data_IF_013420290551
#
_entry.id   IF_013420290551
#
_cell.length_a   1.000
_cell.length_b   1.000
_cell.length_c   1.000
_cell.angle_alpha   90.00
_cell.angle_beta   90.00
_cell.angle_gamma   90.00
#
_symmetry.space_group_name_H-M   'P 1'
#
loop_
_entity.id
_entity.type
_entity.pdbx_description
1 polymer ?
#
# COMPACT_ATOMS: atom_id res chain seq x y z
N UNK A 1 -1.03 8.75 1.55
CA UNK A 1 -0.44 9.76 2.22
C UNK A 1 0.80 9.94 2.28
N UNK A 2 1.41 11.01 1.87
CA UNK A 2 2.27 11.24 1.53
C UNK A 2 2.98 11.14 2.81
N UNK A 3 5.13 10.61 3.23
CA UNK A 3 5.46 10.35 4.27
C UNK A 3 6.37 10.90 4.49
N UNK A 4 7.09 11.65 5.71
CA UNK A 4 8.67 12.18 5.70
C UNK A 4 9.50 10.79 5.48
N UNK A 5 10.21 10.83 4.57
CA UNK A 5 11.53 9.29 4.38
C UNK A 5 12.77 10.81 4.24
N UNK A 6 13.57 9.39 5.17
CA UNK A 6 14.93 9.92 4.91
C UNK A 6 15.44 10.13 3.68
N UNK A 7 16.42 11.62 3.61
CA UNK A 7 16.75 12.38 2.17
C UNK A 7 18.24 11.73 1.61
N UNK A 8 19.02 11.96 0.75
CA UNK A 8 20.08 11.78 0.36
C UNK A 8 20.30 10.15 -0.49
N UNK A 9 21.44 9.91 -0.50
CA UNK A 9 21.46 8.78 -0.97
C UNK A 9 21.92 7.56 0.00
N UNK A 10 21.20 6.47 0.46
CA UNK A 10 20.60 5.93 1.75
C UNK A 10 20.49 4.57 1.01
N UNK A 11 20.98 3.51 2.17
CA UNK A 11 20.93 1.97 1.65
C UNK A 11 19.40 1.80 3.31
N UNK A 12 18.26 1.46 3.21
CA UNK A 12 17.36 1.16 4.06
C UNK A 12 17.31 -0.17 4.52
N UNK A 13 17.77 -0.35 5.87
CA UNK A 13 17.64 -1.52 6.41
C UNK A 13 16.42 -2.40 7.04
N UNK A 14 15.58 -1.02 7.76
CA UNK A 14 13.65 -1.51 8.00
C UNK A 14 13.00 -0.31 8.06
N UNK A 15 11.92 -1.03 7.86
CA UNK A 15 10.84 -0.12 7.90
C UNK A 15 9.67 -0.96 8.47
N UNK A 16 9.43 -0.28 9.63
CA UNK A 16 8.30 -0.85 10.91
C UNK A 16 6.91 0.08 10.80
N UNK A 17 5.66 -0.30 10.86
CA UNK A 17 4.80 0.29 11.08
C UNK A 17 3.94 0.19 12.43
N UNK A 18 3.03 1.01 12.81
CA UNK A 18 2.51 0.48 13.89
C UNK A 18 1.17 1.43 13.90
N UNK A 19 0.20 1.43 14.80
CA UNK A 19 -1.08 1.95 14.94
C UNK A 19 -1.16 2.35 16.56
N UNK A 20 -0.91 3.90 17.23
CA UNK A 20 -0.88 3.87 18.38
C UNK A 20 -2.57 5.23 19.11
N UNK A 21 -2.82 5.28 19.90
CA UNK A 21 -4.04 6.04 20.48
C UNK A 21 -3.66 7.76 20.38
N UNK A 22 -3.93 8.63 21.03
CA UNK A 22 -3.34 9.63 20.90
C UNK A 22 -2.28 10.29 22.32
N UNK A 23 -1.87 8.89 23.16
CA UNK A 23 -1.32 9.21 24.00
C UNK A 23 -0.03 8.23 23.52
N UNK A 24 -0.26 7.63 22.21
CA UNK A 24 0.99 6.97 21.56
C UNK A 24 1.31 5.90 21.96
N UNK A 25 0.20 5.12 22.95
CA UNK A 25 0.12 3.36 23.21
C UNK A 25 -0.15 2.95 21.78
N UNK A 26 0.69 1.59 21.88
CA UNK A 26 0.17 0.71 21.01
C UNK A 26 -1.14 0.12 20.82
N UNK A 27 -1.74 0.27 19.91
CA UNK A 27 -3.33 -0.55 19.54
C UNK A 27 -3.16 -1.87 20.08
N UNK A 28 -4.11 -2.52 20.52
CA UNK A 28 -3.95 -4.55 20.58
C UNK A 28 -4.12 -4.66 19.15
N UNK A 29 -4.06 -5.49 18.20
CA UNK A 29 -4.14 -6.12 16.72
C UNK A 29 -5.33 -6.82 16.87
N UNK A 30 -6.28 -7.34 17.82
CA UNK A 30 -7.36 -7.61 18.32
C UNK A 30 -8.46 -6.46 18.47
N UNK A 31 -8.34 -5.34 18.03
CA UNK A 31 -9.30 -4.10 18.26
C UNK A 31 -8.87 -3.68 16.99
N UNK A 32 -7.99 -3.03 16.79
CA UNK A 32 -7.76 -2.94 15.26
C UNK A 32 -6.85 -3.33 14.67
N UNK A 33 -7.07 -3.69 13.03
CA UNK A 33 -6.64 -4.89 12.63
C UNK A 33 -5.78 -4.27 11.10
N UNK A 34 -4.29 -3.99 11.18
CA UNK A 34 -3.89 -3.28 9.58
C UNK A 34 -4.25 -4.49 8.79
N UNK A 35 -5.37 -4.05 8.02
CA UNK A 35 -5.71 -4.87 6.76
C UNK A 35 -4.81 -4.75 5.72
N UNK A 36 -4.38 -4.05 5.01
CA UNK A 36 -3.50 -3.48 4.15
C UNK A 36 -2.39 -2.51 4.90
N UNK A 37 -1.27 -2.28 4.84
CA UNK A 37 -0.12 -1.41 4.32
C UNK A 37 0.40 -1.83 3.45
N UNK A 38 1.04 -0.38 2.81
CA UNK A 38 2.18 -0.91 1.99
C UNK A 38 2.94 0.74 1.35
N UNK A 39 3.85 1.08 1.83
CA UNK A 39 4.90 1.96 0.93
C UNK A 39 4.94 2.12 -0.36
N UNK A 40 4.35 3.40 -1.28
CA UNK A 40 4.88 3.59 -2.54
C UNK A 40 5.82 4.36 -2.47
N UNK A 41 6.82 4.07 -3.09
CA UNK A 41 7.95 5.05 -3.78
C UNK A 41 7.39 5.70 -5.21
N UNK A 42 7.32 7.02 -5.47
CA UNK A 42 6.78 7.78 -6.60
C UNK A 42 7.97 8.91 -6.76
N UNK A 43 8.17 9.18 -8.01
CA UNK A 43 8.62 10.77 -8.30
C UNK A 43 7.78 11.83 -8.60
N UNK A 44 7.82 12.98 -8.00
CA UNK A 44 7.30 14.13 -8.88
C UNK A 44 8.42 14.98 -8.79
N UNK A 45 7.92 16.15 -10.14
CA UNK A 45 8.54 17.25 -10.27
C UNK A 45 9.05 18.14 -8.88
N UNK A 46 9.68 18.59 -8.42
CA UNK A 46 10.57 19.59 -7.56
C UNK A 46 9.83 21.19 -8.61
N UNK A 47 9.04 21.68 -8.15
CA UNK A 47 7.95 23.12 -8.26
C UNK A 47 9.17 24.20 -7.86
N UNK A 48 10.19 24.02 -7.14
CA UNK A 48 11.24 24.56 -6.57
C UNK A 48 12.36 24.83 -7.99
N UNK A 49 12.58 23.96 -8.35
CA UNK A 49 13.32 24.03 -9.54
C UNK A 49 13.00 24.62 -10.68
N UNK A 50 11.88 24.49 -10.98
CA UNK A 50 10.93 24.96 -12.66
C UNK A 50 10.89 26.51 -12.34
N UNK A 51 11.77 27.23 -13.54
CA UNK A 51 11.35 28.25 -14.26
C UNK A 51 9.80 28.09 -14.78
N UNK A 52 8.80 28.49 -14.20
CA UNK A 52 7.72 28.90 -14.69
C UNK A 52 7.31 29.98 -16.25
N UNK A 53 8.34 29.15 -17.05
CA UNK A 53 7.86 29.94 -18.62
C UNK A 53 6.73 29.64 -18.81
N UNK A 54 5.75 30.37 -18.72
CA UNK A 54 3.95 29.49 -19.26
C UNK A 54 3.59 29.64 -20.36
N UNK A 55 5.00 29.80 -21.34
CA UNK A 55 4.71 29.51 -22.74
C UNK A 55 5.62 28.22 -23.01
N UNK A 56 6.26 27.54 -22.05
CA UNK A 56 7.21 26.42 -22.69
C UNK A 56 6.05 25.03 -22.11
N UNK A 57 5.53 24.52 -23.18
CA UNK A 57 4.58 23.10 -23.45
C UNK A 57 5.82 22.07 -23.45
N UNK A 58 6.84 22.47 -23.49
CA UNK A 58 7.86 20.86 -23.44
C UNK A 58 8.35 20.08 -22.58
N UNK A 59 8.05 21.27 -21.29
CA UNK A 59 7.90 20.19 -19.99
C UNK A 59 6.98 19.57 -19.88
N UNK A 60 6.93 18.17 -19.27
CA UNK A 60 6.29 17.61 -18.90
C UNK A 60 5.05 17.93 -17.93
N UNK A 61 3.56 18.31 -17.92
CA UNK A 61 2.87 18.26 -17.06
C UNK A 61 2.11 16.46 -16.49
N UNK A 62 3.55 16.15 -16.19
CA UNK A 62 3.67 14.30 -15.66
C UNK A 62 2.99 14.77 -14.28
N UNK A 63 1.96 14.04 -14.14
CA UNK A 63 1.34 13.52 -12.74
C UNK A 63 2.74 12.42 -11.70
N UNK A 64 2.75 12.47 -10.71
CA UNK A 64 3.73 11.77 -10.27
C UNK A 64 3.53 10.23 -10.60
N UNK A 65 5.17 9.63 -10.73
CA UNK A 65 5.73 8.59 -11.25
C UNK A 65 6.24 7.30 -10.22
N UNK A 66 4.61 6.84 -10.27
CA UNK A 66 5.10 5.94 -9.56
C UNK A 66 5.96 4.62 -9.79
N UNK A 67 7.25 4.41 -8.97
CA UNK A 67 8.23 3.47 -9.31
C UNK A 67 7.48 2.22 -8.71
N UNK A 68 7.23 1.38 -9.09
CA UNK A 68 7.28 0.14 -9.07
C UNK A 68 8.48 -1.02 -8.77
N UNK A 69 8.17 -2.19 -8.13
CA UNK A 69 8.86 -3.38 -7.67
C UNK A 69 9.70 -4.20 -9.08
N UNK A 70 10.40 -4.90 -9.01
CA UNK A 70 11.27 -5.83 -10.26
C UNK A 70 10.40 -6.94 -10.35
N UNK A 71 8.87 -7.26 -9.74
CA UNK A 71 8.40 -8.34 -10.32
C UNK A 71 7.59 -8.05 -11.52
N UNK A 72 7.08 -9.04 -12.28
CA UNK A 72 5.93 -9.15 -13.50
C UNK A 72 4.67 -8.26 -13.29
N UNK A 73 3.77 -8.85 -12.48
CA UNK A 73 2.72 -7.88 -11.66
C UNK A 73 2.77 -6.65 -11.57
N UNK A 74 3.81 -5.76 -12.04
CA UNK A 74 3.99 -4.75 -11.16
C UNK A 74 3.03 -3.52 -11.63
N UNK A 75 2.75 -3.56 -12.88
CA UNK A 75 2.01 -2.24 -13.73
C UNK A 75 0.40 -1.66 -13.06
N UNK A 76 0.05 -2.83 -12.91
CA UNK A 76 -1.50 -2.09 -11.92
C UNK A 76 -1.94 -3.18 -10.49
N UNK A 77 -1.28 -3.72 -10.70
CA UNK A 77 -2.11 -4.59 -9.14
C UNK A 77 -0.98 -4.55 -7.75
N UNK A 78 0.44 -5.03 -8.35
CA UNK A 78 1.39 -5.08 -7.11
C UNK A 78 2.39 -4.14 -7.23
N UNK A 79 2.66 -2.82 -7.74
CA UNK A 79 3.55 -1.69 -7.77
C UNK A 79 4.68 -1.84 -6.63
N UNK A 80 3.89 -2.34 -5.04
CA UNK A 80 4.51 -2.48 -3.85
C UNK A 80 5.91 -2.53 -3.98
N UNK A 81 6.58 -1.59 -3.07
CA UNK A 81 7.93 -1.74 -2.60
C UNK A 81 8.05 -2.10 -1.13
N UNK A 82 7.45 -1.55 -0.15
CA UNK A 82 7.68 -2.30 1.27
C UNK A 82 6.26 -2.52 1.67
N UNK A 83 5.64 -3.60 2.21
CA UNK A 83 5.08 -3.73 3.48
C UNK A 83 3.71 -4.25 2.87
N UNK A 84 3.48 -4.86 1.62
CA UNK A 84 2.83 -5.97 0.93
C UNK A 84 2.09 -7.07 1.48
N UNK A 85 1.33 -6.55 2.80
CA UNK A 85 0.19 -7.01 3.21
C UNK A 85 -0.41 -6.51 4.69
N UNK A 86 -0.97 -7.93 5.09
CA UNK A 86 -1.92 -7.45 6.39
C UNK A 86 -0.84 -6.93 7.59
N UNK A 87 -1.17 -7.49 8.54
CA UNK A 87 -0.64 -6.83 10.03
C UNK A 87 0.61 -7.59 10.27
N UNK A 88 1.77 -6.52 10.17
CA UNK A 88 3.13 -6.95 10.03
C UNK A 88 3.41 -6.08 11.89
N UNK A 89 2.77 -5.81 12.36
CA UNK A 89 2.91 -5.38 13.71
C UNK A 89 4.06 -6.38 14.93
N UNK A 90 5.12 -6.34 15.22
CA UNK A 90 5.68 -6.96 16.12
C UNK A 90 6.76 -8.54 15.11
N UNK A 91 6.51 -7.77 13.62
CA UNK A 91 7.54 -8.59 12.66
C UNK A 91 8.78 -7.25 12.67
N UNK A 92 9.73 -8.55 12.07
CA UNK A 92 11.17 -8.39 12.07
C UNK A 92 11.35 -7.63 10.55
N UNK A 93 11.38 -6.87 10.32
CA UNK A 93 11.61 -6.20 8.52
C UNK A 93 13.36 -6.24 8.39
N UNK A 94 13.82 -6.05 9.28
CA UNK A 94 15.34 -5.83 9.40
C UNK A 94 16.25 -6.69 8.21
N UNK A 95 16.54 -6.27 7.49
CA UNK A 95 17.87 -6.60 6.83
C UNK A 95 18.84 -6.85 7.10
N UNK A 96 19.41 -8.08 7.15
CA UNK A 96 20.63 -8.29 7.50
C UNK A 96 22.07 -7.76 6.44
N UNK A 97 23.14 -7.51 7.19
CA UNK A 97 24.82 -6.75 6.64
C UNK A 97 24.88 -7.85 5.65
N UNK A 98 25.36 -7.35 4.57
CA UNK A 98 25.35 -6.22 3.77
C UNK A 98 24.44 -5.86 2.96
N UNK A 99 23.22 -6.63 3.30
CA UNK A 99 22.40 -6.10 2.09
C UNK A 99 20.79 -4.53 2.72
N UNK A 100 21.27 -4.00 1.97
CA UNK A 100 19.97 -2.59 1.84
C UNK A 100 19.38 -2.01 0.79
N UNK A 101 18.22 -1.48 1.34
CA UNK A 101 17.26 -0.88 0.09
C UNK A 101 17.95 1.11 -0.58
N UNK A 102 18.80 0.62 -1.60
CA UNK A 102 19.06 1.48 -2.17
C UNK A 102 17.65 2.94 -2.56
N UNK A 103 18.04 3.78 -2.11
CA UNK A 103 17.00 5.13 -2.28
C UNK A 103 18.02 6.21 -2.34
N UNK A 104 17.39 7.01 -3.16
CA UNK A 104 17.48 8.64 -3.47
C UNK A 104 19.04 8.32 -3.99
N UNK A 105 19.76 7.42 -4.92
CA UNK A 105 20.70 6.84 -5.95
C UNK A 105 20.71 8.50 -6.99
N UNK A 106 21.41 9.77 -7.37
CA UNK A 106 21.29 10.78 -8.63
C UNK A 106 21.40 10.52 -9.49
N UNK A 107 21.89 8.99 -9.82
CA UNK A 107 21.87 8.40 -11.50
C UNK A 107 20.31 7.92 -11.63
N UNK A 108 19.96 7.44 -10.67
CA UNK A 108 18.46 7.04 -11.14
C UNK A 108 17.22 8.06 -10.84
N UNK A 109 17.48 9.29 -10.61
CA UNK A 109 16.45 10.34 -10.76
C UNK A 109 16.55 11.44 -11.57
N UNK A 110 15.40 11.71 -12.47
CA UNK A 110 15.72 12.69 -13.81
C UNK A 110 15.91 13.93 -12.70
N UNK A 111 16.68 14.86 -13.67
CA UNK A 111 16.62 16.18 -12.93
C UNK A 111 15.46 16.94 -12.98
N UNK A 112 15.17 17.50 -12.08
CA UNK A 112 14.29 18.14 -12.02
C UNK A 112 13.17 17.61 -11.23
N UNK A 113 13.13 16.38 -10.75
CA UNK A 113 12.00 15.76 -10.13
C UNK A 113 12.76 15.03 -8.82
N UNK A 114 12.04 14.98 -7.89
CA UNK A 114 12.21 14.30 -6.09
C UNK A 114 11.72 12.79 -6.54
N UNK A 115 12.43 12.42 -5.20
CA UNK A 115 12.18 10.90 -4.96
C UNK A 115 11.31 11.24 -3.67
N UNK A 116 9.84 10.45 -3.38
CA UNK A 116 9.16 10.89 -2.45
C UNK A 116 8.22 9.50 -1.79
N UNK A 117 7.81 9.29 -0.95
CA UNK A 117 7.04 8.28 -0.72
C UNK A 117 5.49 8.17 0.00
N UNK A 118 4.86 7.71 -0.30
CA UNK A 118 3.57 7.64 0.49
C UNK A 118 2.95 6.08 0.80
N UNK A 119 2.47 6.61 1.86
CA UNK A 119 1.79 5.38 2.61
C UNK A 119 0.53 5.12 1.74
N UNK A 120 0.02 3.74 1.27
CA UNK A 120 -1.49 3.06 1.60
C UNK A 120 -1.51 2.57 2.78
N UNK A 121 -2.91 2.87 3.07
CA UNK A 121 -3.30 2.08 4.74
C UNK A 121 -4.66 1.65 4.46
N UNK A 122 -5.43 0.15 5.17
CA UNK A 122 -6.74 0.38 5.51
C UNK A 122 -6.54 -0.86 6.78
N UNK A 123 -7.56 -0.04 7.75
CA UNK A 123 -7.41 -0.18 9.07
C UNK A 123 -8.85 -0.79 9.21
N UNK A 124 -8.85 -1.96 9.80
CA UNK A 124 -10.41 -2.47 10.37
C UNK A 124 -10.52 -2.60 12.01
N UNK A 125 -11.57 -1.64 12.38
CA UNK A 125 -11.89 -1.44 13.92
C UNK A 125 -12.54 -2.48 13.92
N UNK A 126 -12.00 -3.43 14.75
CA UNK A 126 -13.28 -4.59 14.89
C UNK A 126 -13.68 -5.35 16.23
N UNK A 127 -13.52 -4.17 17.03
CA UNK A 127 -14.25 -3.98 18.67
C UNK A 127 -15.73 -4.19 18.52
N UNK A 128 -16.18 -5.13 19.34
CA UNK A 128 -17.71 -5.04 19.52
C UNK A 128 -17.98 -6.27 18.00
N UNK A 129 -17.26 -6.29 16.92
CA UNK A 129 -18.02 -6.93 15.84
C UNK A 129 -18.46 -8.34 15.83
N UNK A 130 -19.51 -8.82 15.23
CA UNK A 130 -20.34 -9.79 15.55
C UNK A 130 -19.36 -11.13 15.45
N UNK A 131 -18.66 -10.71 14.02
CA UNK A 131 -17.82 -11.97 13.68
C UNK A 131 -16.69 -11.02 13.14
N UNK A 132 -15.14 -11.19 14.37
CA UNK A 132 -14.44 -10.18 13.73
C UNK A 132 -13.23 -10.65 12.87
N UNK A 133 -13.36 -12.37 12.41
CA UNK A 133 -12.51 -12.79 11.53
C UNK A 133 -13.38 -12.59 10.63
N UNK A 134 -14.36 -12.89 10.01
CA UNK A 134 -15.33 -12.83 8.93
C UNK A 134 -15.07 -11.03 7.97
N UNK A 135 -15.34 -9.98 9.32
CA UNK A 135 -14.66 -8.71 9.34
C UNK A 135 -13.81 -8.41 8.53
N UNK A 136 -12.67 -9.16 9.30
CA UNK A 136 -11.25 -9.02 9.03
C UNK A 136 -10.97 -9.67 7.64
N UNK A 137 -12.04 -9.99 6.94
CA UNK A 137 -11.37 -10.72 5.72
C UNK A 137 -12.45 -10.02 4.59
N UNK A 138 -13.24 -9.32 4.92
CA UNK A 138 -13.80 -8.22 4.26
C UNK A 138 -15.18 -8.95 3.44
N UNK A 139 -15.40 -9.86 3.81
CA UNK A 139 -16.76 -10.73 3.62
C UNK A 139 -17.89 -9.31 3.34
N UNK A 140 -18.48 -9.43 2.40
CA UNK A 140 -19.95 -8.55 2.14
C UNK A 140 -21.17 -8.98 3.35
N UNK A 141 -20.77 -9.79 3.62
CA UNK A 141 -22.70 -10.23 4.32
C UNK A 141 -22.09 -10.35 5.92
N UNK A 142 -20.93 -9.76 6.62
CA UNK A 142 -20.33 -9.00 7.68
C UNK A 142 -20.36 -7.38 7.67
N UNK A 143 -20.20 -6.62 6.43
CA UNK A 143 -20.40 -4.90 6.54
C UNK A 143 -22.20 -4.46 6.22
N UNK A 144 -22.40 -3.39 6.89
CA UNK A 144 -23.24 -2.82 6.89
C UNK A 144 -23.79 -2.24 5.35
N UNK A 145 -23.64 -2.76 4.43
CA UNK A 145 -23.60 -2.45 3.23
C UNK A 145 -24.97 -1.62 2.49
N UNK A 146 -24.99 -0.61 1.79
CA UNK A 146 -25.99 0.36 1.23
C UNK A 146 -26.92 -0.97 0.53
N UNK A 147 -28.23 -0.52 0.44
CA UNK A 147 -29.37 -1.39 -0.20
C UNK A 147 -28.80 -1.87 -1.92
N UNK A 148 -27.99 -0.63 -2.86
CA UNK A 148 -28.00 -0.69 -3.86
C UNK A 148 -26.06 -0.68 -4.35
N UNK A 149 -25.65 -1.21 -3.25
CA UNK A 149 -24.19 -1.42 -3.00
C UNK A 149 -23.42 -2.24 -4.68
N UNK A 150 -24.15 -3.39 -4.89
CA UNK A 150 -23.80 -4.39 -6.41
C UNK A 150 -24.05 -3.51 -7.34
N UNK A 151 -25.17 -2.41 -7.31
CA UNK A 151 -25.51 -1.98 -8.67
C UNK A 151 -24.76 -0.41 -8.83
N UNK A 152 -24.26 0.36 -7.61
CA UNK A 152 -23.66 1.60 -7.56
C UNK A 152 -21.89 1.23 -7.68
N UNK A 153 -21.59 0.12 -7.53
CA UNK A 153 -19.79 -0.22 -6.76
C UNK A 153 -19.60 -0.82 -8.11
N UNK A 154 -18.26 -0.55 -8.81
CA UNK A 154 -17.91 -1.15 -9.76
C UNK A 154 -16.50 -1.55 -9.91
N UNK A 155 -16.62 -2.87 -10.81
CA UNK A 155 -15.35 -3.53 -10.19
C UNK A 155 -13.98 -2.93 -10.97
N UNK A 156 -12.71 -3.45 -11.07
CA UNK A 156 -11.45 -2.83 -12.07
C UNK A 156 -12.20 -2.61 -13.72
N UNK A 157 -13.09 -3.73 -13.68
CA UNK A 157 -13.48 -3.15 -15.56
C UNK A 157 -14.40 -2.11 -15.62
N UNK A 158 -14.61 -1.36 -14.46
CA UNK A 158 -16.00 -0.50 -14.70
C UNK A 158 -17.48 -0.98 -14.68
N UNK A 159 -17.71 -2.27 -14.42
CA UNK A 159 -18.83 -3.45 -14.31
C UNK A 159 -19.12 -3.18 -13.00
N UNK A 160 -20.31 -2.93 -13.29
CA UNK A 160 -21.48 -3.47 -11.70
C UNK A 160 -21.20 -4.61 -11.25
N UNK A 161 -20.48 -4.27 -10.11
CA UNK A 161 -20.55 -5.68 -9.14
C UNK A 161 -21.18 -7.05 -8.79
N UNK A 162 -21.04 -8.17 -9.61
CA UNK A 162 -21.82 -9.02 -9.67
C UNK A 162 -21.86 -9.37 -7.63
N UNK A 163 -23.78 -9.81 -7.81
CA UNK A 163 -24.01 -10.52 -6.61
C UNK A 163 -23.80 -11.66 -5.82
N UNK A 164 -22.81 -12.26 -6.60
CA UNK A 164 -21.93 -13.33 -6.43
C UNK A 164 -20.81 -12.77 -5.93
N UNK A 165 -20.15 -11.90 -6.00
CA UNK A 165 -19.14 -11.28 -5.26
C UNK A 165 -19.58 -11.18 -3.71
N UNK A 166 -18.89 -12.41 -2.99
CA UNK A 166 -19.16 -12.44 -1.47
C UNK A 166 -18.07 -11.97 -0.53
N UNK A 167 -16.79 -11.29 -0.87
CA UNK A 167 -15.61 -10.89 -0.42
C UNK A 167 -14.60 -9.84 -0.91
N UNK A 168 -13.48 -9.49 0.00
CA UNK A 168 -12.76 -8.68 -0.82
C UNK A 168 -12.51 -7.10 -0.48
N UNK A 169 -12.07 -6.42 -1.46
CA UNK A 169 -11.61 -5.20 -1.44
C UNK A 169 -13.18 -4.02 -1.48
N UNK A 170 -14.03 -4.73 -2.31
CA UNK A 170 -15.35 -3.65 -2.89
C UNK A 170 -16.26 -3.88 -1.83
N UNK A 171 -15.71 -4.43 -0.84
CA UNK A 171 -16.61 -4.86 0.50
C UNK A 171 -16.34 -4.37 1.59
N UNK A 172 -14.86 -3.79 1.65
CA UNK A 172 -13.98 -3.15 2.73
C UNK A 172 -13.65 -1.46 2.75
N UNK A 173 -14.88 -0.84 2.05
CA UNK A 173 -13.89 0.57 1.67
C UNK A 173 -14.74 1.30 2.86
N UNK A 174 -13.74 2.46 2.63
CA UNK A 174 -13.72 3.96 3.66
C UNK A 174 -15.10 3.98 4.11
N UNK A 175 -15.25 4.05 5.65
CA UNK A 175 -16.34 4.47 6.39
C UNK A 175 -17.16 3.15 5.94
N UNK A 176 -17.22 2.04 5.33
CA UNK A 176 -18.17 0.91 5.85
C UNK A 176 -17.66 0.58 7.15
N UNK A 177 -18.60 -0.11 8.18
CA UNK A 177 -18.97 -0.50 9.40
C UNK A 177 -18.88 -2.40 9.22
N UNK A 178 -18.10 -2.81 9.73
CA UNK A 178 -18.63 -4.27 10.31
C UNK A 178 -19.73 -4.29 11.18
N UNK A 179 -20.67 -5.49 11.03
CA UNK A 179 -22.10 -5.68 11.88
C UNK A 179 -21.72 -5.69 13.12
N UNK A 180 -22.20 -4.83 13.98
CA UNK A 180 -21.82 -5.22 15.34
C UNK A 180 -22.80 -5.75 16.32
N UNK A 181 -22.52 -6.38 17.75
CA UNK A 181 -23.06 -7.32 18.48
C UNK A 181 -24.02 -5.99 18.93
N UNK A 182 -25.33 -6.53 19.05
CA UNK A 182 -26.16 -5.69 20.16
C UNK A 182 -25.71 -5.05 21.49
N UNK A 183 -26.27 -3.88 21.75
CA UNK A 183 -25.52 -3.47 22.88
C UNK A 183 -24.42 -2.83 23.40
N UNK A 184 -23.27 -2.89 22.59
CA UNK A 184 -21.96 -2.41 22.44
C UNK A 184 -21.57 -1.04 22.07
N UNK A 185 -21.53 -0.13 22.56
CA UNK A 185 -20.83 0.96 22.32
C UNK A 185 -19.55 0.95 21.75
N UNK A 186 -19.12 1.37 20.57
CA UNK A 186 -17.90 1.64 20.03
C UNK A 186 -17.75 3.08 20.08
N UNK A 187 -17.01 3.37 20.79
CA UNK A 187 -16.49 5.15 21.04
C UNK A 187 -15.87 5.24 19.91
N UNK A 188 -15.71 6.25 19.10
CA UNK A 188 -14.99 7.07 18.30
C UNK A 188 -13.70 7.16 19.06
N UNK A 189 -12.76 7.12 18.57
CA UNK A 189 -11.20 7.16 19.07
C UNK A 189 -10.25 7.67 17.74
N UNK A 190 -9.78 8.38 18.02
CA UNK A 190 -8.77 8.93 16.87
C UNK A 190 -7.26 8.35 17.11
N UNK A 191 -6.74 7.77 15.85
CA UNK A 191 -5.53 6.75 16.13
C UNK A 191 -4.62 7.54 14.66
N UNK A 192 -3.34 7.18 15.26
CA UNK A 192 -2.27 7.89 14.50
C UNK A 192 -1.43 6.36 14.14
N UNK A 193 -0.42 6.91 12.80
CA UNK A 193 0.17 5.76 12.17
C UNK A 193 1.45 6.71 12.79
N UNK A 194 2.26 4.93 13.26
CA UNK A 194 3.99 5.28 14.16
C UNK A 194 4.81 4.47 12.72
N UNK A 195 5.54 5.09 12.83
CA UNK A 195 6.31 4.29 11.70
C UNK A 195 8.17 4.79 11.73
N UNK A 196 8.86 3.75 11.77
CA UNK A 196 10.34 3.99 12.09
C UNK A 196 11.02 2.93 10.92
N UNK A 197 12.05 3.87 10.41
CA UNK A 197 12.54 3.81 9.57
C UNK A 197 13.99 3.53 9.82
N UNK A 198 14.81 2.89 9.75
CA UNK A 198 16.75 2.05 9.16
C UNK A 198 17.22 2.55 8.88
N UNK A 199 18.18 3.27 8.18
CA UNK A 199 18.78 3.39 7.22
C UNK A 199 20.22 3.83 7.70
N UNK A 200 21.43 3.65 6.96
CA UNK A 200 22.52 4.00 6.55
C UNK A 200 22.84 4.95 5.50
N UNK A 201 24.18 5.89 5.25
CA UNK A 201 24.30 6.20 3.99
C UNK A 201 25.19 4.89 3.50
N UNK A 202 24.93 5.11 1.93
CA UNK A 202 25.31 4.82 1.26
C UNK A 202 26.66 4.55 1.15
N UNK A 203 27.23 3.45 0.81
CA UNK A 203 28.56 3.54 0.38
C UNK A 203 28.70 1.79 -0.66
N UNK A 204 29.89 1.42 -1.04
CA UNK A 204 30.44 0.37 -2.00
C UNK A 204 30.39 -1.16 -1.27
N UNK A 205 30.13 -0.78 0.27
CA UNK A 205 29.95 -2.35 1.28
C UNK A 205 28.22 -2.56 1.01
N UNK A 206 27.96 -1.45 0.84
CA UNK A 206 25.96 -2.45 0.99
C UNK A 206 25.60 -2.98 -0.24
N UNK A 207 24.96 -4.22 -0.40
CA UNK A 207 24.66 -4.54 -1.53
C UNK A 207 22.80 -4.24 -1.24
N UNK A 208 22.71 -3.69 -3.05
CA UNK A 208 21.30 -3.49 -3.22
C UNK A 208 19.91 -4.32 -3.63
N UNK A 209 19.25 -4.80 -1.90
CA UNK A 209 18.43 -5.78 -2.96
C UNK A 209 17.04 -5.46 -3.61
N UNK A 210 16.80 -6.16 -4.49
CA UNK A 210 15.63 -6.19 -5.08
C UNK A 210 13.81 -6.84 -4.69
N UNK A 211 13.16 -6.16 -4.75
CA UNK A 211 11.67 -6.55 -4.41
C UNK A 211 10.97 -7.12 -5.40
N UNK A 212 10.51 -8.56 -5.20
CA UNK A 212 9.76 -9.10 -6.03
C UNK A 212 8.35 -9.70 -5.48
N UNK A 213 7.60 -9.12 -6.00
CA UNK A 213 6.07 -9.20 -5.61
C UNK A 213 5.45 -10.29 -6.52
N UNK A 214 5.20 -11.59 -5.98
CA UNK A 214 4.45 -12.33 -6.41
C UNK A 214 2.58 -12.65 -6.87
N UNK A 215 2.31 -12.75 -7.49
CA UNK A 215 1.15 -13.36 -8.08
C UNK A 215 0.78 -14.57 -8.12
N UNK A 216 0.49 -15.11 -6.49
CA UNK A 216 -0.44 -16.93 -6.94
C UNK A 216 -0.97 -17.18 -7.43
N UNK A 217 -1.67 -16.56 -8.32
CA UNK A 217 -2.77 -16.83 -8.64
C UNK A 217 -2.49 -16.50 -10.03
N UNK A 218 -1.27 -16.03 -10.62
CA UNK A 218 -0.99 -15.52 -12.12
C UNK A 218 -1.09 -16.44 -12.60
N UNK A 219 -1.43 -16.56 -14.05
CA UNK A 219 -1.39 -17.52 -15.21
C UNK A 219 -0.50 -17.04 -16.70
N UNK A 220 0.51 -17.84 -17.02
CA UNK A 220 0.97 -17.27 -17.38
C UNK A 220 0.81 -18.14 -19.26
N UNK A 221 0.52 -17.37 -19.85
CA UNK A 221 0.69 -18.19 -21.36
C UNK A 221 1.74 -17.63 -22.18
N UNK A 222 2.14 -18.46 -23.37
CA UNK A 222 2.92 -17.97 -24.29
C UNK A 222 2.10 -17.66 -25.55
N UNK A 223 2.68 -16.58 -26.28
CA UNK A 223 2.40 -16.17 -27.37
C UNK A 223 4.02 -15.94 -28.48
N UNK A 224 4.22 -16.93 -28.63
CA UNK A 224 5.15 -17.32 -29.53
C UNK A 224 6.53 -16.88 -28.70
N UNK A 225 7.43 -16.14 -28.64
CA UNK A 225 8.72 -15.60 -27.44
C UNK A 225 8.15 -14.65 -26.75
N UNK A 226 6.73 -14.33 -26.40
CA UNK A 226 6.48 -13.84 -25.74
C UNK A 226 5.78 -14.01 -24.73
N UNK A 227 6.06 -13.71 -23.24
CA UNK A 227 5.32 -14.40 -22.31
C UNK A 227 4.32 -13.31 -21.99
N UNK A 228 2.99 -14.14 -21.65
CA UNK A 228 2.16 -13.11 -21.37
C UNK A 228 1.39 -13.17 -19.79
N UNK A 229 1.52 -12.73 -18.82
CA UNK A 229 1.10 -12.83 -17.62
C UNK A 229 -0.43 -12.03 -17.24
N UNK A 230 -1.18 -12.83 -17.22
CA UNK A 230 -2.97 -12.38 -16.81
C UNK A 230 -2.97 -11.61 -15.67
N UNK A 231 -1.90 -11.84 -14.84
CA UNK A 231 -2.09 -10.72 -13.06
C UNK A 231 -3.31 -10.39 -12.83
N UNK A 232 -4.00 -11.24 -12.07
CA UNK A 232 -5.37 -11.03 -11.96
C UNK A 232 -5.87 -11.47 -10.73
N UNK A 233 -6.46 -10.17 -10.17
CA UNK A 233 -6.55 -10.18 -8.39
C UNK A 233 -8.32 -11.20 -8.55
N UNK A 234 -7.86 -12.80 -8.34
CA UNK A 234 -9.05 -13.55 -8.24
C UNK A 234 -9.82 -13.37 -6.73
N UNK A 235 -10.45 -12.85 -5.79
CA UNK A 235 -11.00 -13.28 -3.98
C UNK A 235 -11.70 -14.62 -4.72
N UNK A 236 -11.01 -15.39 -3.99
CA UNK A 236 -11.62 -16.83 -3.78
C UNK A 236 -12.90 -16.70 -2.88
#
# INVERSE_FOLDING_TARGET
MDIEFPSGHIGVKSFDIDLVDEQGNSIPLYETYIHHWFALKYDEIDDKNMSHDPNDNTKPFGGPIIKRNQGTCNDLILPLYWGLGGESRGTISKLPDPFAVEVGNPANITKDWKEKWLFYVMFIDTRGTKNRKSCSECRCDQFNLPKNFYNKTHDIHDKPLSHDYKGGIFCCHNKFQCKLRKGLPAPRRKLAIRYKIMWVDWNEQQIPVRFYVMDSTDRVKTNGSKTIHDCLVKVI
#
